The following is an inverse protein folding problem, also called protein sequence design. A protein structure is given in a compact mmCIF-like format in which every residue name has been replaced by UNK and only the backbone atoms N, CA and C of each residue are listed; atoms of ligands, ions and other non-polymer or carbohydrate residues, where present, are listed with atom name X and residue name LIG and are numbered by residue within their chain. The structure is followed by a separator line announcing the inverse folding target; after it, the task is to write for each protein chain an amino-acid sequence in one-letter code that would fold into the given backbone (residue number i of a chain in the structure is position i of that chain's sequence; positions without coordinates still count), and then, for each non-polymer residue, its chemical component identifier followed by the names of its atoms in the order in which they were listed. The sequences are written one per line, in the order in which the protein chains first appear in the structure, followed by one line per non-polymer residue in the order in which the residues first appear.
data_IF_941893675185
#
_entry.id   IF_941893675185
#
_cell.length_a   1.000
_cell.length_b   1.000
_cell.length_c   1.000
_cell.angle_alpha   90.00
_cell.angle_beta   90.00
_cell.angle_gamma   90.00
#
_symmetry.space_group_name_H-M   'P 1'
#
loop_
_entity.id
_entity.type
_entity.pdbx_description
1 polymer ?
#
# COMPACT_ATOMS: atom_id res chain seq x y z
N UNK A 1 19.89 -6.16 25.52
CA UNK A 1 19.04 -5.12 24.69
C UNK A 1 17.99 -5.09 25.34
N UNK A 2 17.86 -4.07 26.31
CA UNK A 2 16.03 -3.94 26.73
C UNK A 2 16.09 -2.79 26.21
N UNK A 3 14.35 -2.97 25.25
CA UNK A 3 13.30 -2.17 24.78
C UNK A 3 12.45 -1.67 25.93
N UNK A 4 12.25 -0.71 25.59
CA UNK A 4 11.00 0.07 26.33
C UNK A 4 9.81 -0.65 26.08
N UNK A 5 8.85 -0.44 26.62
CA UNK A 5 7.35 -0.69 26.16
C UNK A 5 6.71 -0.36 25.16
N UNK A 6 7.39 1.40 24.31
CA UNK A 6 6.36 1.83 23.57
C UNK A 6 7.53 1.45 22.92
N UNK A 7 9.13 1.53 22.76
CA UNK A 7 9.85 0.96 21.56
C UNK A 7 9.43 -0.39 20.96
N UNK A 8 9.08 -1.47 21.53
CA UNK A 8 8.36 -2.29 21.50
C UNK A 8 7.40 -2.21 20.41
N UNK A 9 6.65 -1.82 20.88
CA UNK A 9 5.10 -1.43 20.43
C UNK A 9 5.06 -0.74 18.62
N UNK A 10 5.74 0.06 18.77
CA UNK A 10 6.35 0.90 17.87
C UNK A 10 7.32 0.12 16.61
N UNK A 11 8.46 -0.75 16.91
CA UNK A 11 9.00 -1.80 16.02
C UNK A 11 8.09 -2.71 15.47
N UNK A 12 6.71 -3.24 16.57
CA UNK A 12 6.07 -4.13 16.03
C UNK A 12 5.26 -3.64 14.84
N UNK A 13 4.60 -2.03 15.18
CA UNK A 13 4.29 -1.48 13.95
C UNK A 13 5.11 -1.48 12.59
N UNK A 14 5.87 -1.32 12.78
CA UNK A 14 6.80 -0.86 11.16
C UNK A 14 6.51 -2.83 11.47
N UNK A 15 7.21 -3.88 11.88
CA UNK A 15 7.46 -5.10 11.21
C UNK A 15 6.04 -5.47 10.76
N UNK A 16 5.14 -5.10 10.93
CA UNK A 16 3.55 -5.38 10.59
C UNK A 16 3.48 -4.83 9.20
N UNK A 17 3.95 -3.04 9.12
CA UNK A 17 4.13 -2.23 7.89
C UNK A 17 4.91 -2.97 6.68
N UNK A 18 5.96 -3.38 7.22
CA UNK A 18 6.78 -4.31 6.24
C UNK A 18 6.34 -5.05 5.66
N UNK A 19 5.89 -6.33 6.48
CA UNK A 19 5.25 -7.74 6.17
C UNK A 19 4.13 -7.54 5.42
N UNK A 20 3.08 -6.38 5.91
CA UNK A 20 2.78 -6.16 4.40
C UNK A 20 2.63 -5.59 3.11
N UNK A 21 3.17 -4.69 3.24
CA UNK A 21 4.14 -4.35 1.62
C UNK A 21 4.63 -5.35 0.92
N UNK A 22 5.69 -5.90 1.66
CA UNK A 22 6.25 -7.20 1.13
C UNK A 22 5.12 -8.09 0.28
N UNK A 23 4.68 -8.70 1.03
CA UNK A 23 3.23 -9.24 0.45
C UNK A 23 2.70 -8.74 -0.52
N UNK A 24 2.30 -7.46 -0.60
CA UNK A 24 1.49 -6.99 -1.24
C UNK A 24 2.58 -6.96 -3.08
N UNK A 25 3.75 -6.61 -2.86
CA UNK A 25 4.59 -5.63 -3.17
C UNK A 25 5.40 -7.65 -4.57
N UNK A 26 4.55 -8.97 -3.72
CA UNK A 26 5.13 -10.22 -3.68
C UNK A 26 7.05 -10.11 -4.03
N UNK A 27 7.90 -9.20 -3.13
CA UNK A 27 8.64 -9.16 -3.38
C UNK A 27 9.48 -10.27 -3.36
N UNK A 28 10.81 -10.22 -4.00
CA UNK A 28 11.60 -11.14 -3.65
C UNK A 28 12.18 -11.16 -2.67
N UNK A 29 13.17 -12.18 -2.73
CA UNK A 29 14.54 -12.22 -1.56
C UNK A 29 14.85 -11.37 -1.38
N UNK A 30 16.06 -10.63 -2.18
CA UNK A 30 16.44 -9.24 -1.96
C UNK A 30 16.40 -8.50 -0.98
N UNK A 31 14.74 -7.88 -1.53
CA UNK A 31 14.14 -6.88 -0.95
C UNK A 31 13.65 -7.82 0.38
N UNK A 32 12.96 -8.74 0.84
CA UNK A 32 13.10 -9.20 2.14
C UNK A 32 14.28 -9.22 3.05
N UNK A 33 15.56 -9.27 2.44
CA UNK A 33 16.32 -9.17 3.34
C UNK A 33 16.87 -7.81 3.96
N UNK A 34 16.57 -6.73 2.49
CA UNK A 34 16.71 -5.46 2.76
C UNK A 34 15.77 -4.75 3.89
N UNK A 35 14.27 -5.01 4.20
CA UNK A 35 13.68 -4.84 4.93
C UNK A 35 13.98 -5.44 6.18
N UNK A 36 14.32 -6.84 6.63
CA UNK A 36 14.94 -7.18 7.26
C UNK A 36 16.26 -6.56 8.41
N UNK A 37 17.24 -5.84 7.25
CA UNK A 37 17.98 -5.38 7.63
C UNK A 37 17.99 -3.76 7.94
N UNK A 38 16.87 -3.34 7.38
CA UNK A 38 16.43 -1.74 8.54
C UNK A 38 15.41 -1.94 9.34
N UNK A 39 14.59 -3.42 9.62
CA UNK A 39 14.47 -3.25 10.72
C UNK A 39 15.52 -3.28 11.79
N UNK A 40 16.28 -4.44 11.71
CA UNK A 40 17.60 -4.77 12.84
C UNK A 40 18.21 -3.60 12.76
N UNK A 41 18.34 -2.31 12.06
CA UNK A 41 19.34 -1.38 12.41
C UNK A 41 18.12 -0.90 13.56
N UNK A 42 17.15 -0.47 12.88
CA UNK A 42 15.86 0.08 13.94
C UNK A 42 15.95 0.10 15.59
N UNK A 43 15.54 -1.76 15.36
CA UNK A 43 16.03 -2.18 16.65
C UNK A 43 17.30 -1.88 17.20
N UNK A 44 17.92 -2.39 16.84
CA UNK A 44 19.66 -2.02 17.95
C UNK A 44 19.87 -0.77 18.07
N UNK A 45 19.03 0.41 17.02
CA UNK A 45 19.31 1.79 17.89
C UNK A 45 18.48 2.57 18.82
N UNK A 46 17.62 1.34 19.09
CA UNK A 46 16.45 1.60 20.22
C UNK A 46 16.55 1.01 21.50
N UNK A 47 17.82 0.17 21.18
CA UNK A 47 18.21 -0.60 22.48
C UNK A 47 18.52 0.56 23.54
N UNK A 48 18.32 0.13 24.45
CA UNK A 48 18.59 0.97 25.83
C UNK A 48 18.21 2.57 25.89
N UNK A 49 17.12 2.99 24.92
CA UNK A 49 16.23 4.07 24.88
C UNK A 49 15.44 3.89 25.47
N UNK A 50 14.92 4.97 26.66
CA UNK A 50 13.61 5.02 27.69
C UNK A 50 12.61 5.59 26.77
N UNK A 51 11.56 5.59 27.26
CA UNK A 51 10.54 6.77 26.49
C UNK A 51 9.93 8.14 26.53
N UNK A 52 11.05 8.76 27.62
CA UNK A 52 11.25 10.06 27.31
C UNK A 52 12.06 10.11 26.53
N UNK A 53 13.39 9.49 26.02
CA UNK A 53 14.33 10.05 24.78
C UNK A 53 13.51 9.05 24.15
N UNK A 54 12.56 8.53 23.72
CA UNK A 54 11.69 8.06 22.50
C UNK A 54 11.36 9.37 22.09
N UNK A 55 10.69 9.98 22.65
CA UNK A 55 10.04 11.53 22.34
C UNK A 55 10.90 12.43 22.25
N UNK A 56 11.48 12.46 22.35
CA UNK A 56 12.06 13.54 22.35
C UNK A 56 13.11 14.02 20.95
N UNK A 57 12.73 14.93 20.38
CA UNK A 57 13.55 15.52 19.02
C UNK A 57 14.89 15.48 19.42
N UNK A 58 15.66 15.07 18.62
CA UNK A 58 17.41 15.37 18.38
C UNK A 58 17.76 16.31 17.35
N UNK A 59 17.94 17.81 17.83
CA UNK A 59 18.59 18.84 17.13
C UNK A 59 17.44 19.45 16.56
N UNK A 60 16.06 18.99 16.96
CA UNK A 60 15.01 19.92 16.17
C UNK A 60 14.58 18.89 14.77
N UNK A 61 14.96 18.10 14.83
CA UNK A 61 14.36 17.19 14.40
C UNK A 61 13.38 16.27 14.21
N UNK A 62 12.87 15.17 13.84
CA UNK A 62 12.29 14.16 14.22
C UNK A 62 12.79 13.56 15.51
N UNK A 63 11.57 13.13 16.60
CA UNK A 63 12.14 12.32 17.21
C UNK A 63 11.82 10.70 17.26
N UNK A 64 12.60 9.46 17.93
CA UNK A 64 12.90 8.25 17.49
C UNK A 64 11.37 7.89 17.17
N UNK A 65 10.35 8.20 17.78
CA UNK A 65 9.04 8.08 17.93
C UNK A 65 8.64 8.38 16.81
N UNK A 66 8.51 9.65 16.30
CA UNK A 66 8.07 10.18 14.82
C UNK A 66 8.76 9.52 13.70
N UNK A 67 10.04 9.54 14.02
CA UNK A 67 10.38 8.13 12.96
C UNK A 67 9.77 6.89 12.51
N UNK A 68 9.89 6.59 13.82
CA UNK A 68 8.99 4.69 13.91
C UNK A 68 7.73 4.40 13.05
N UNK A 69 6.90 5.77 13.51
CA UNK A 69 5.28 5.76 13.29
C UNK A 69 5.45 6.78 11.64
N UNK A 70 6.39 7.60 11.41
CA UNK A 70 5.94 7.64 10.13
C UNK A 70 6.67 6.81 8.88
N UNK A 71 7.80 5.90 9.28
CA UNK A 71 8.12 4.47 8.64
C UNK A 71 6.74 3.71 8.09
N UNK A 72 6.02 3.23 9.37
CA UNK A 72 4.99 2.40 9.31
C UNK A 72 4.19 3.18 8.58
N UNK A 73 3.45 4.31 8.62
CA UNK A 73 2.47 4.76 8.13
C UNK A 73 2.67 5.31 6.53
N UNK A 74 3.98 4.85 6.08
CA UNK A 74 4.99 5.54 4.71
C UNK A 74 4.42 3.99 4.13
N UNK A 75 4.91 2.94 4.30
CA UNK A 75 4.72 1.72 4.03
C UNK A 75 3.46 0.77 3.74
N UNK A 76 2.28 1.49 4.86
CA UNK A 76 1.09 0.85 4.84
C UNK A 76 0.27 2.04 3.64
N UNK A 77 0.86 3.18 3.54
CA UNK A 77 -0.04 4.41 2.58
C UNK A 77 0.29 3.93 1.47
N UNK A 78 1.72 3.16 0.82
CA UNK A 78 1.84 2.84 -0.19
C UNK A 78 1.33 1.16 -0.92
N UNK A 79 0.81 0.58 0.17
CA UNK A 79 0.04 -0.85 0.15
C UNK A 79 -1.37 -0.09 -0.55
N UNK A 80 -2.15 0.53 0.53
CA UNK A 80 -3.21 1.27 0.32
C UNK A 80 -3.35 2.38 -0.99
N UNK A 81 -2.43 3.15 -1.56
CA UNK A 81 -2.46 3.53 -3.10
C UNK A 81 -2.28 2.26 -3.97
N UNK A 82 -1.64 1.34 -4.35
CA UNK A 82 -2.10 0.45 -4.67
C UNK A 82 -3.12 -0.13 -4.96
N UNK A 83 -3.47 -0.44 -3.70
CA UNK A 83 -5.22 -0.97 -3.81
C UNK A 83 -6.09 -0.22 -4.07
N UNK A 84 -6.29 0.95 -3.68
CA UNK A 84 -7.30 2.28 -4.78
C UNK A 84 -6.85 2.44 -6.04
N UNK A 85 -5.56 2.31 -6.49
CA UNK A 85 -5.44 2.52 -8.04
C UNK A 85 -5.59 1.24 -8.75
N UNK A 86 -5.83 0.14 -8.62
CA UNK A 86 -6.26 -1.31 -8.77
C UNK A 86 -7.79 -0.81 -9.24
N UNK A 87 -8.27 -1.01 -7.80
CA UNK A 87 -10.11 -0.25 -7.55
C UNK A 87 -10.26 0.55 -9.17
N UNK A 88 -9.49 1.53 -9.22
CA UNK A 88 -9.99 1.86 -9.76
C UNK A 88 -9.52 2.39 -11.69
N UNK A 89 -8.69 1.43 -11.67
CA UNK A 89 -8.76 0.62 -12.93
C UNK A 89 -9.45 -0.23 -13.74
N UNK A 90 -10.15 -0.86 -12.08
CA UNK A 90 -11.34 -2.01 -12.67
C UNK A 90 -12.62 -1.30 -13.14
N UNK A 91 -12.90 -0.25 -12.21
CA UNK A 91 -14.05 0.83 -13.01
C UNK A 91 -14.42 1.14 -13.89
N UNK A 92 -13.00 2.01 -14.11
CA UNK A 92 -13.07 2.22 -15.63
C UNK A 92 -12.79 1.41 -16.66
N UNK A 93 -11.92 0.45 -16.63
CA UNK A 93 -12.52 -0.58 -17.31
C UNK A 93 -13.75 -1.30 -18.09
N UNK A 94 -14.36 -1.66 -16.50
CA UNK A 94 -15.71 -1.89 -16.59
C UNK A 94 -16.64 -0.92 -17.53
N UNK A 95 -16.59 -0.06 -17.41
CA UNK A 95 -17.03 1.36 -18.15
C UNK A 95 -17.02 1.15 -19.75
N UNK A 96 -15.30 0.90 -19.84
CA UNK A 96 -15.32 0.60 -21.11
C UNK A 96 -15.86 -0.28 -21.61
N UNK A 97 -15.88 -1.54 -21.40
CA UNK A 97 -15.85 -2.85 -21.66
C UNK A 97 -17.78 -2.90 -21.93
N UNK A 98 -18.56 -2.08 -20.97
CA UNK A 98 -20.03 -1.76 -21.06
C UNK A 98 -20.25 -0.48 -22.35
N UNK A 99 -19.17 0.18 -22.59
CA UNK A 99 -19.80 1.27 -23.68
C UNK A 99 -19.31 -0.03 -24.86
N UNK A 100 -18.54 -0.30 -24.94
CA UNK A 100 -18.06 -1.35 -26.37
C UNK A 100 -19.15 -2.23 -26.64
N UNK A 101 -19.86 -3.02 -25.23
CA UNK A 101 -21.03 -4.08 -25.53
C UNK A 101 -22.22 -2.94 -26.09
N UNK A 102 -22.76 -2.41 -25.73
CA UNK A 102 -23.64 -1.49 -25.88
C UNK A 102 -23.36 -0.89 -27.76
N UNK A 103 -22.38 -0.56 -27.70
CA UNK A 103 -22.22 -0.20 -29.25
C UNK A 103 -22.27 -1.46 -30.21
N UNK A 104 -21.63 -2.68 -29.51
CA UNK A 104 -21.61 -3.78 -30.46
C UNK A 104 -23.53 -4.47 -30.53
N UNK A 105 -24.33 -3.85 -29.74
CA UNK A 105 -25.72 -4.28 -29.85
C UNK A 105 -26.13 -3.27 -30.56
N UNK A 106 -26.05 -2.17 -30.42
CA UNK A 106 -26.59 -0.72 -31.79
C UNK A 106 -25.89 -1.14 -33.51
N UNK A 107 -24.93 -1.93 -33.65
CA UNK A 107 -24.02 -2.42 -34.75
C UNK A 107 -24.88 -3.27 -35.08
N UNK A 108 -25.31 -4.12 -34.53
CA UNK A 108 -26.13 -5.45 -34.99
C UNK A 108 -27.52 -4.64 -34.98
N UNK A 109 -27.77 -3.97 -34.63
CA UNK A 109 -29.51 -3.90 -34.57
C UNK A 109 -29.67 -2.82 -36.38
N UNK A 110 -28.50 -2.27 -36.58
CA UNK A 110 -28.45 -1.18 -38.04
C UNK A 110 -28.00 -2.24 -38.44
N UNK A 111 -28.11 -3.58 -38.78
CA UNK A 111 -27.92 -4.72 -39.48
C UNK A 111 -28.79 -5.41 -39.88
N UNK A 112 -29.76 -5.80 -39.19
CA UNK A 112 -31.10 -6.03 -39.72
C UNK A 112 -31.87 -5.20 -40.60
N UNK A 113 -32.25 -6.16 -41.65
CA UNK A 113 -33.10 -4.97 -43.12
C UNK A 113 -34.64 -5.26 -42.54
N UNK A 114 -34.67 -3.76 -42.49
CA UNK A 114 -36.15 -3.57 -42.71
C UNK A 114 -37.06 -4.71 -43.67
N UNK A 115 -37.63 -5.30 -43.23
CA UNK A 115 -39.03 -6.22 -43.54
C UNK A 115 -40.02 -5.42 -44.42
N UNK A 116 -39.26 -5.22 -45.44
CA UNK A 116 -40.12 -4.34 -46.86
C UNK A 116 -41.83 -4.81 -46.43
N UNK A 117 -42.61 -4.42 -45.47
CA UNK A 117 -44.05 -4.61 -45.67
C UNK A 117 -44.56 -3.60 -46.49
N UNK A 118 -44.01 -4.22 -48.36
CA UNK A 118 -45.45 -3.32 -48.99
C UNK A 118 -46.18 -4.50 -49.07
N UNK A 119 -47.56 -3.77 -48.51
CA UNK A 119 -49.00 -4.32 -48.74
C UNK A 119 -49.42 -2.69 -49.31
#
# INVERSE_FOLDING_TARGET
MYLSPEAQRLLEDVRQAHEQLIAHLAAGDAHRRAFRAIYEALESALGDVDDDHLVRSIDGGWSPAEVLVHVAEHDHGMEEAARRGIEHMIEHGLEHARGLWLARGAARASTLPEESTHT
#
